data_IF_873535697937
#
_entry.id   IF_873535697937
#
_cell.length_a   1.000
_cell.length_b   1.000
_cell.length_c   1.000
_cell.angle_alpha   90.00
_cell.angle_beta   90.00
_cell.angle_gamma   90.00
#
_symmetry.space_group_name_H-M   'P 1'
#
loop_
_entity.id
_entity.type
_entity.pdbx_description
1 polymer ?
#
# COMPACT_ATOMS: atom_id res chain seq x y z
N UNK A 1 6.54 -8.98 1.00
CA UNK A 1 5.92 -9.05 0.31
C UNK A 1 4.59 -10.11 0.83
N UNK A 2 5.20 -11.45 1.07
CA UNK A 2 4.51 -12.53 1.66
C UNK A 2 3.61 -11.90 2.92
N UNK A 3 3.66 -11.21 3.60
CA UNK A 3 2.88 -10.84 4.86
C UNK A 3 2.16 -10.17 4.34
N UNK A 4 2.40 -8.95 3.52
CA UNK A 4 0.87 -8.05 2.98
C UNK A 4 -0.12 -9.16 2.00
N UNK A 5 0.69 -9.90 1.26
CA UNK A 5 -0.40 -10.91 0.89
C UNK A 5 -1.23 -11.70 1.44
N UNK A 6 -0.40 -11.95 2.81
CA UNK A 6 -0.71 -12.75 3.63
C UNK A 6 -2.13 -12.05 4.66
N UNK A 7 -1.81 -11.08 5.21
CA UNK A 7 -2.85 -10.34 5.62
C UNK A 7 -3.62 -10.24 4.83
N UNK A 8 -3.75 -9.55 3.39
CA UNK A 8 -4.84 -8.78 2.68
C UNK A 8 -5.78 -10.34 2.57
N UNK A 9 -5.20 -11.58 2.06
CA UNK A 9 -5.82 -13.02 2.16
C UNK A 9 -6.49 -12.87 3.30
N UNK A 10 -6.19 -12.76 4.49
CA UNK A 10 -6.45 -13.10 5.72
C UNK A 10 -7.84 -12.36 5.66
N UNK A 11 -7.55 -11.13 5.03
CA UNK A 11 -9.07 -9.81 5.45
C UNK A 11 -9.87 -10.21 4.62
N UNK A 12 -9.74 -11.29 3.68
CA UNK A 12 -10.82 -11.56 2.53
C UNK A 12 -12.05 -12.96 3.15
N UNK A 13 -11.42 -13.74 4.30
CA UNK A 13 -12.22 -14.43 4.43
C UNK A 13 -13.25 -13.92 5.75
N UNK A 14 -13.51 -12.18 5.85
CA UNK A 14 -13.85 -12.35 7.60
C UNK A 14 -15.68 -12.39 7.24
N UNK A 15 -15.60 -12.94 8.69
CA UNK A 15 -17.55 -13.00 8.54
C UNK A 15 -17.79 -11.87 8.34
N UNK A 16 -18.99 -11.94 7.82
CA UNK A 16 -20.42 -10.61 7.98
C UNK A 16 -20.49 -10.36 9.41
N UNK A 17 -20.79 -11.37 10.39
CA UNK A 17 -20.89 -11.51 11.51
C UNK A 17 -19.82 -11.55 12.80
N UNK A 18 -18.63 -11.01 12.11
CA UNK A 18 -17.53 -10.99 12.64
C UNK A 18 -17.17 -9.90 13.79
N UNK A 19 -16.27 -9.75 14.93
CA UNK A 19 -15.63 -8.72 15.17
C UNK A 19 -14.39 -8.15 15.12
N UNK A 20 -14.21 -7.17 15.07
CA UNK A 20 -12.81 -6.32 14.80
C UNK A 20 -11.54 -7.25 15.49
N UNK A 21 -11.77 -7.39 16.44
CA UNK A 21 -10.28 -8.21 17.44
C UNK A 21 -10.09 -9.17 16.74
N UNK A 22 -11.36 -10.49 16.57
CA UNK A 22 -11.27 -11.94 16.59
C UNK A 22 -10.83 -11.94 15.11
N UNK A 23 -11.13 -11.31 14.15
CA UNK A 23 -11.85 -11.47 13.05
C UNK A 23 -10.88 -10.65 11.95
N UNK A 24 -10.71 -9.69 12.22
CA UNK A 24 -9.90 -8.23 11.13
C UNK A 24 -8.65 -8.14 11.66
N UNK A 25 -8.51 -7.93 13.10
CA UNK A 25 -6.98 -7.22 13.72
C UNK A 25 -5.59 -7.86 13.25
N UNK A 26 -5.95 -9.59 13.60
CA UNK A 26 -4.78 -9.98 13.24
C UNK A 26 -4.35 -10.19 11.66
N UNK A 27 -5.09 -9.94 10.84
CA UNK A 27 -4.89 -9.67 8.94
C UNK A 27 -4.27 -7.76 9.05
N UNK A 28 -4.85 -7.31 9.63
CA UNK A 28 -4.26 -6.27 9.47
C UNK A 28 -3.31 -5.67 10.03
N UNK A 29 -2.59 -6.34 11.40
CA UNK A 29 -1.40 -5.93 11.93
C UNK A 29 -0.36 -6.92 10.97
N UNK A 30 -0.73 -8.13 10.37
CA UNK A 30 0.23 -8.74 9.85
C UNK A 30 0.60 -7.82 8.10
N UNK A 31 -0.63 -7.31 7.62
CA UNK A 31 -0.35 -6.58 6.25
C UNK A 31 0.28 -5.02 7.03
N UNK A 32 -0.01 -4.93 8.42
CA UNK A 32 1.05 -3.58 8.71
C UNK A 32 2.62 -3.74 8.91
N UNK A 33 2.78 -4.66 9.39
CA UNK A 33 4.20 -5.39 9.88
C UNK A 33 4.58 -5.32 8.72
N UNK A 34 3.81 -6.02 7.48
CA UNK A 34 4.70 -6.52 5.88
C UNK A 34 5.04 -4.73 5.55
N UNK A 35 3.83 -4.18 5.38
CA UNK A 35 3.92 -2.50 5.12
C UNK A 35 5.47 -1.97 5.71
N UNK A 36 5.10 -1.70 6.67
CA UNK A 36 6.25 -1.11 7.32
C UNK A 36 7.73 -2.06 6.93
N UNK A 37 7.80 -3.07 6.83
CA UNK A 37 9.30 -3.66 6.86
C UNK A 37 9.77 -3.11 5.40
N UNK A 38 8.79 -3.01 4.27
CA UNK A 38 8.59 -2.70 2.99
C UNK A 38 9.20 -1.49 2.65
N UNK A 39 8.19 -0.41 3.28
CA UNK A 39 8.87 0.75 3.33
C UNK A 39 9.82 1.29 4.24
N UNK A 40 10.45 0.64 5.26
CA UNK A 40 11.89 1.18 5.98
C UNK A 40 12.64 0.30 5.29
N UNK A 41 12.60 -0.77 4.35
CA UNK A 41 13.61 -1.01 3.51
C UNK A 41 13.95 -0.49 2.50
N UNK A 42 12.84 0.09 1.71
CA UNK A 42 12.83 0.79 0.63
C UNK A 42 13.47 2.10 0.90
N UNK A 43 13.11 2.49 1.62
CA UNK A 43 13.96 4.14 2.39
C UNK A 43 15.18 3.75 2.39
N UNK A 44 15.74 2.97 2.98
CA UNK A 44 17.16 2.21 3.80
C UNK A 44 18.06 2.28 2.81
N UNK A 45 17.51 1.24 1.38
CA UNK A 45 18.04 1.43 0.24
C UNK A 45 17.80 2.25 -0.51
N UNK A 46 17.02 2.96 -0.39
CA UNK A 46 17.07 4.46 -1.28
C UNK A 46 17.89 5.58 -1.37
N UNK A 47 18.49 5.40 0.20
CA UNK A 47 18.97 6.67 1.08
C UNK A 47 20.47 6.14 0.98
N UNK A 48 20.50 5.00 1.20
CA UNK A 48 22.03 4.15 1.47
C UNK A 48 23.11 5.50 0.58
N UNK A 49 24.32 5.40 1.39
CA UNK A 49 25.29 6.29 0.30
C UNK A 49 24.71 7.48 0.00
N UNK A 50 23.58 8.72 0.13
CA UNK A 50 23.56 9.63 -0.12
C UNK A 50 24.32 10.43 1.12
N UNK A 51 24.96 11.96 0.57
CA UNK A 51 25.66 12.97 1.74
C UNK A 51 24.68 13.57 2.32
N UNK A 52 25.04 13.96 3.19
CA UNK A 52 24.32 14.87 4.16
C UNK A 52 24.00 15.93 3.39
N UNK A 53 24.26 16.83 2.45
CA UNK A 53 23.77 17.48 1.76
C UNK A 53 23.30 17.09 0.66
N UNK A 54 22.77 15.76 0.33
CA UNK A 54 21.85 15.73 -0.71
C UNK A 54 20.67 14.90 -0.16
N UNK A 55 20.70 14.69 1.16
CA UNK A 55 19.64 13.53 1.73
C UNK A 55 18.18 14.56 1.66
N UNK A 56 18.41 15.78 1.17
CA UNK A 56 16.45 16.72 1.41
C UNK A 56 16.68 16.24 -0.13
N UNK A 57 17.27 16.18 -0.78
CA UNK A 57 16.53 15.96 -2.24
C UNK A 57 16.60 14.81 -2.89
N UNK A 58 17.53 13.71 -1.94
CA UNK A 58 16.91 12.46 -2.21
C UNK A 58 15.94 11.63 -1.46
N UNK A 59 15.43 12.02 -0.56
CA UNK A 59 13.89 11.76 0.58
C UNK A 59 13.13 12.74 -0.38
N UNK A 60 12.94 13.99 -0.95
CA UNK A 60 12.16 14.32 -1.71
C UNK A 60 11.83 13.39 -2.70
N UNK A 61 13.10 13.02 -3.73
CA UNK A 61 12.93 12.32 -4.92
C UNK A 61 12.75 10.64 -4.67
N UNK A 62 12.31 10.32 -3.29
CA UNK A 62 11.66 9.30 -3.11
C UNK A 62 10.18 9.38 -2.83
N UNK A 63 9.67 10.45 -2.10
CA UNK A 63 8.58 10.61 -1.77
C UNK A 63 7.66 10.60 -2.81
N UNK A 64 8.05 11.47 -4.07
CA UNK A 64 7.48 11.72 -5.53
C UNK A 64 7.79 10.60 -6.06
N UNK A 65 8.57 9.67 -5.96
CA UNK A 65 8.30 8.75 -6.84
C UNK A 65 6.90 7.65 -5.91
N UNK A 66 6.77 7.53 -4.62
CA UNK A 66 6.03 6.98 -3.90
C UNK A 66 4.68 7.62 -4.13
N UNK A 67 4.72 8.93 -4.53
CA UNK A 67 3.43 9.97 -4.74
C UNK A 67 2.76 9.42 -6.26
N UNK A 68 3.76 9.27 -7.01
CA UNK A 68 3.91 8.74 -8.50
C UNK A 68 3.23 7.45 -8.98
N UNK A 69 3.75 6.45 -7.60
CA UNK A 69 3.25 5.31 -7.52
C UNK A 69 1.52 4.90 -6.63
N UNK A 70 1.17 5.49 -6.21
CA UNK A 70 -0.10 5.68 -5.74
C UNK A 70 -1.04 6.39 -6.63
N UNK A 71 -0.59 7.58 -7.30
CA UNK A 71 -1.59 8.23 -8.65
C UNK A 71 -1.69 6.95 -9.48
N UNK A 72 -0.34 6.46 -9.81
CA UNK A 72 -0.84 5.47 -10.94
C UNK A 72 -1.75 4.45 -10.59
N UNK A 73 -1.94 3.59 -9.23
CA UNK A 73 -2.58 2.13 -8.83
C UNK A 73 -3.78 2.73 -8.48
N UNK A 74 -4.19 4.28 -7.77
CA UNK A 74 -5.62 4.67 -8.22
C UNK A 74 -6.16 5.02 -9.50
N UNK A 75 -5.57 5.56 -10.59
CA UNK A 75 -5.62 5.56 -11.84
C UNK A 75 -6.06 3.92 -12.47
N UNK A 76 -5.24 3.20 -12.39
CA UNK A 76 -5.74 1.95 -12.94
C UNK A 76 -7.17 1.30 -12.19
N UNK A 77 -7.32 1.75 -10.26
CA UNK A 77 -8.51 1.76 -10.07
C UNK A 77 -9.61 2.00 -10.78
N UNK A 78 -9.57 2.79 -10.82
CA UNK A 78 -10.32 3.79 -10.91
C UNK A 78 -11.18 3.85 -12.78
N UNK A 79 -9.86 3.83 -13.20
CA UNK A 79 -10.49 3.23 -14.89
C UNK A 79 -10.97 2.01 -15.00
N UNK A 80 -11.37 1.19 -13.85
CA UNK A 80 -12.31 -0.21 -14.04
C UNK A 80 -13.84 0.06 -13.45
N UNK A 81 -13.90 1.55 -12.91
CA UNK A 81 -14.97 1.74 -11.84
C UNK A 81 -15.75 2.57 -13.15
N UNK A 82 -15.06 2.94 -14.00
CA UNK A 82 -15.81 3.95 -14.94
C UNK A 82 -16.63 3.47 -15.73
N UNK A 83 -17.30 2.89 -15.94
CA UNK A 83 -17.76 1.80 -16.99
C UNK A 83 -19.03 2.75 -16.66
N UNK A 84 -19.63 3.65 -18.24
CA UNK A 84 -20.80 4.57 -17.99
C UNK A 84 -22.05 3.48 -18.14
N UNK A 85 -22.58 3.71 -16.93
CA UNK A 85 -24.31 3.27 -16.96
C UNK A 85 -24.66 3.08 -18.09
N UNK A 86 -24.47 2.64 -19.23
CA UNK A 86 -25.35 2.55 -20.86
C UNK A 86 -26.36 2.74 -20.31
N UNK A 87 -27.09 4.13 -20.55
CA UNK A 87 -28.47 4.64 -20.44
C UNK A 87 -29.43 3.62 -20.70
N UNK A 88 -30.04 2.93 -20.46
CA UNK A 88 -31.21 1.74 -20.50
C UNK A 88 -31.73 3.14 -20.01
N UNK A 89 -32.79 3.68 -21.30
CA UNK A 89 -33.74 3.98 -21.85
C UNK A 89 -34.92 2.72 -21.92
#
# INVERSE_FOLDING_TARGET
MAMIAGGTLWATQVPVRGTFWADLAGGLIVAGAGSAFAFISTSVAGLTGVGERDAGFASGLLNMSQQIGGAIGVAVTSSRGDQPRRQRR
#
